data_IF_191836814786
#
_entry.id   IF_191836814786
#
_cell.length_a   1.000
_cell.length_b   1.000
_cell.length_c   1.000
_cell.angle_alpha   90.00
_cell.angle_beta   90.00
_cell.angle_gamma   90.00
#
_symmetry.space_group_name_H-M   'P 1'
#
loop_
_entity.id
_entity.type
_entity.pdbx_description
1 polymer ?
#
# COMPACT_ATOMS: atom_id res chain seq x y z
N UNK A 1 38.09 -31.14 68.55
CA UNK A 1 38.69 -29.90 67.91
C UNK A 1 37.48 -29.33 66.86
N UNK A 2 37.80 -28.36 66.49
CA UNK A 2 36.47 -27.68 65.56
C UNK A 2 36.78 -27.36 64.51
N UNK A 3 35.73 -27.03 63.73
CA UNK A 3 34.95 -26.37 62.06
C UNK A 3 35.34 -27.28 60.83
N UNK A 4 34.75 -27.05 59.92
CA UNK A 4 33.36 -26.15 59.59
C UNK A 4 33.47 -26.29 57.82
N UNK A 5 32.13 -26.34 57.49
CA UNK A 5 31.70 -26.12 56.39
C UNK A 5 32.59 -26.19 54.62
N UNK A 6 32.01 -26.16 53.19
CA UNK A 6 31.02 -25.46 52.86
C UNK A 6 29.94 -26.34 51.76
N UNK A 7 29.09 -26.64 51.48
CA UNK A 7 28.14 -26.56 50.41
C UNK A 7 28.94 -26.07 49.27
N UNK A 8 28.08 -26.49 48.26
CA UNK A 8 28.04 -26.00 46.85
C UNK A 8 27.07 -26.42 46.14
N UNK A 9 25.82 -26.34 46.33
CA UNK A 9 25.22 -26.59 45.58
C UNK A 9 24.79 -25.99 43.94
N UNK A 10 25.34 -26.14 43.00
CA UNK A 10 24.89 -25.71 41.32
C UNK A 10 23.52 -26.10 40.99
N UNK A 11 22.83 -25.44 41.06
CA UNK A 11 21.01 -25.78 40.46
C UNK A 11 21.18 -25.01 38.86
N UNK A 12 21.62 -25.45 38.43
CA UNK A 12 21.63 -25.00 36.70
C UNK A 12 19.96 -24.93 36.38
N UNK A 13 19.43 -23.61 36.75
CA UNK A 13 17.84 -23.77 36.08
C UNK A 13 18.42 -23.17 34.78
N UNK A 14 17.86 -23.74 33.82
CA UNK A 14 17.66 -23.67 32.16
C UNK A 14 16.42 -22.28 32.08
N UNK A 15 16.58 -21.14 31.63
CA UNK A 15 15.58 -20.28 31.14
C UNK A 15 15.56 -20.24 30.10
N UNK A 16 14.18 -20.67 29.84
CA UNK A 16 13.84 -21.41 28.62
C UNK A 16 13.05 -19.65 28.00
N UNK A 17 13.97 -18.77 27.70
CA UNK A 17 13.05 -17.28 27.07
C UNK A 17 12.38 -17.51 25.51
N UNK A 18 11.22 -17.83 26.02
CA UNK A 18 10.28 -18.70 24.68
C UNK A 18 10.16 -16.92 24.02
N UNK A 19 10.74 -17.38 22.86
CA UNK A 19 10.58 -15.97 21.89
C UNK A 19 9.41 -15.15 21.64
N UNK A 20 8.91 -14.63 22.06
CA UNK A 20 7.73 -13.95 22.05
C UNK A 20 8.08 -12.95 20.26
N UNK A 21 8.29 -13.44 19.25
CA UNK A 21 8.34 -13.10 17.69
C UNK A 21 6.86 -12.62 17.79
N UNK A 22 6.91 -11.19 18.29
CA UNK A 22 5.76 -10.45 17.64
C UNK A 22 5.64 -10.29 16.13
N UNK A 23 4.63 -10.68 15.84
CA UNK A 23 4.92 -10.46 14.24
C UNK A 23 4.38 -8.77 13.76
N UNK A 24 5.36 -8.34 13.85
CA UNK A 24 5.06 -6.47 13.81
C UNK A 24 4.67 -6.67 12.19
N UNK A 25 3.16 -6.97 12.28
CA UNK A 25 2.78 -6.66 10.84
C UNK A 25 2.92 -4.96 9.96
N UNK A 26 4.15 -4.78 9.43
CA UNK A 26 4.75 -3.79 8.58
C UNK A 26 3.56 -3.36 8.18
N UNK A 27 3.02 -1.66 8.66
CA UNK A 27 2.06 -0.78 8.23
C UNK A 27 2.05 -0.65 6.62
N UNK A 28 1.03 -0.86 6.01
CA UNK A 28 1.20 -0.47 4.87
C UNK A 28 1.34 1.24 4.30
N UNK A 29 2.29 1.10 3.26
CA UNK A 29 2.35 2.55 2.66
C UNK A 29 0.81 2.38 1.60
N UNK A 30 -0.12 3.69 2.10
CA UNK A 30 -0.72 4.07 1.52
C UNK A 30 -1.07 5.08 0.30
N UNK A 31 0.61 5.78 -0.02
CA UNK A 31 -0.08 6.48 -0.99
C UNK A 31 -0.84 8.13 -0.13
N UNK A 32 -0.95 8.53 -1.40
CA UNK A 32 -2.17 9.90 -1.44
C UNK A 32 -3.29 9.74 -2.78
N UNK A 33 -4.11 10.50 -2.15
CA UNK A 33 -5.84 10.17 -2.73
C UNK A 33 -5.17 11.52 -4.02
N UNK A 34 -5.36 10.85 -5.13
CA UNK A 34 -5.36 12.30 -6.26
C UNK A 34 -6.39 11.96 -7.51
N UNK A 35 -7.63 12.51 -7.55
CA UNK A 35 -8.34 12.53 -8.68
C UNK A 35 -8.08 12.71 -10.03
N UNK A 36 -7.05 13.07 -10.27
CA UNK A 36 -6.81 13.62 -11.26
C UNK A 36 -5.40 12.17 -12.16
N UNK A 37 -5.32 11.29 -11.08
CA UNK A 37 -4.57 10.30 -11.62
C UNK A 37 -5.36 8.47 -11.09
N UNK A 38 -6.06 8.90 -9.98
CA UNK A 38 -6.86 7.46 -9.24
C UNK A 38 -8.35 7.20 -9.52
N UNK A 39 -7.84 6.04 -10.37
CA UNK A 39 -9.43 5.18 -10.74
C UNK A 39 -10.36 5.05 -9.61
N UNK A 40 -11.46 4.86 -10.56
CA UNK A 40 -12.86 4.53 -9.45
C UNK A 40 -12.68 3.09 -9.69
N UNK A 41 -12.18 2.26 -8.46
CA UNK A 41 -12.08 0.66 -8.69
C UNK A 41 -13.49 0.61 -7.70
N UNK A 42 -13.86 -0.79 -8.32
CA UNK A 42 -14.97 -1.11 -7.14
C UNK A 42 -14.28 -2.91 -7.06
N UNK A 43 -14.14 -2.95 -6.09
CA UNK A 43 -13.60 -4.46 -5.78
C UNK A 43 -15.35 -5.06 -5.14
N UNK A 44 -14.82 -6.41 -5.45
CA UNK A 44 -16.01 -7.36 -5.21
C UNK A 44 -16.26 -7.73 -3.71
N UNK A 45 -17.06 -7.44 -2.89
CA UNK A 45 -17.25 -7.38 -1.60
C UNK A 45 -17.10 -9.16 -1.16
N UNK A 46 -17.59 -9.72 -1.28
CA UNK A 46 -17.59 -11.54 -1.41
C UNK A 46 -16.02 -11.87 -1.72
N UNK A 47 -14.98 -10.97 -1.94
CA UNK A 47 -13.49 -11.50 -2.43
C UNK A 47 -12.46 -10.29 -1.31
N UNK A 48 -13.40 -9.58 -0.84
CA UNK A 48 -12.22 -8.33 -0.36
C UNK A 48 -13.33 -8.01 1.43
N UNK A 49 -12.82 -8.03 2.25
CA UNK A 49 -13.68 -8.00 3.20
C UNK A 49 -14.25 -6.43 3.48
N UNK A 50 -13.11 -5.43 2.99
CA UNK A 50 -13.07 -4.05 3.79
C UNK A 50 -12.03 -3.54 2.57
N UNK A 51 -12.20 -2.10 2.66
CA UNK A 51 -10.88 -1.64 1.52
C UNK A 51 -9.30 -1.41 2.33
N UNK A 52 -9.26 -1.96 3.03
CA UNK A 52 -7.84 -2.40 3.64
C UNK A 52 -7.44 -4.02 2.89
N UNK A 53 -8.51 -4.57 3.20
CA UNK A 53 -7.93 -5.90 2.80
C UNK A 53 -7.61 -5.91 0.96
N UNK A 54 -8.69 -5.08 0.08
CA UNK A 54 -8.30 -4.65 -1.59
C UNK A 54 -7.16 -4.08 -1.75
N UNK A 55 -7.07 -3.03 -0.71
CA UNK A 55 -5.36 -2.82 -0.78
C UNK A 55 -3.86 -3.07 -0.44
N UNK A 56 -4.16 -4.12 0.65
CA UNK A 56 -2.79 -5.06 0.45
C UNK A 56 -2.98 -5.78 -0.69
N UNK A 57 -3.80 -6.34 -1.08
CA UNK A 57 -3.42 -6.92 -2.16
C UNK A 57 -3.37 -6.68 -3.52
N UNK A 58 -4.10 -5.23 -4.01
CA UNK A 58 -3.59 -4.72 -5.03
C UNK A 58 -2.67 -3.73 -4.81
N UNK A 59 -1.66 -3.77 -3.35
CA UNK A 59 -0.34 -3.36 -3.53
C UNK A 59 0.32 -4.54 -3.72
N UNK A 60 0.28 -5.06 -3.30
CA UNK A 60 1.16 -6.83 -3.63
C UNK A 60 1.13 -7.23 -5.35
N UNK A 61 0.14 -7.10 -6.08
CA UNK A 61 0.13 -6.81 -7.13
C UNK A 61 0.73 -6.01 -8.47
N UNK A 62 0.28 -4.58 -7.93
CA UNK A 62 1.25 -3.52 -8.27
C UNK A 62 2.71 -3.90 -8.35
N UNK A 63 3.19 -4.05 -6.96
CA UNK A 63 4.88 -4.64 -6.70
C UNK A 63 5.19 -5.20 -7.89
N UNK A 64 4.20 -6.69 -8.04
CA UNK A 64 4.42 -7.82 -8.41
C UNK A 64 4.57 -7.35 -10.14
N UNK A 65 3.66 -6.73 -10.66
CA UNK A 65 3.50 -6.15 -12.20
C UNK A 65 4.94 -5.33 -12.70
N UNK A 66 4.56 -3.86 -11.81
CA UNK A 66 5.88 -2.74 -12.00
C UNK A 66 7.26 -3.47 -11.75
N UNK A 67 6.96 -4.06 -10.57
CA UNK A 67 8.53 -4.92 -10.30
C UNK A 67 9.31 -5.69 -11.76
N UNK A 68 8.54 -6.47 -11.83
CA UNK A 68 8.16 -7.57 -13.33
C UNK A 68 9.07 -7.13 -14.68
N UNK A 69 8.60 -5.76 -14.85
CA UNK A 69 9.25 -4.75 -15.87
C UNK A 69 10.20 -3.43 -15.54
N UNK A 70 10.71 -3.97 -14.07
CA UNK A 70 11.91 -3.34 -13.94
C UNK A 70 11.53 -1.88 -13.55
N UNK A 71 10.32 -1.19 -12.95
CA UNK A 71 10.17 -0.10 -12.20
C UNK A 71 10.16 -0.51 -10.99
N UNK A 72 9.69 0.99 -10.63
CA UNK A 72 9.84 1.45 -8.70
C UNK A 72 8.42 1.65 -9.04
N UNK A 73 7.61 1.02 -7.72
CA UNK A 73 5.94 0.56 -7.87
C UNK A 73 5.99 2.17 -7.22
N UNK A 74 4.80 2.71 -7.72
CA UNK A 74 3.80 3.76 -6.82
C UNK A 74 2.56 3.49 -6.81
N UNK A 75 1.76 3.43 -5.28
CA UNK A 75 0.57 2.86 -5.12
C UNK A 75 -0.16 4.23 -4.66
N UNK A 76 -0.84 4.43 -5.10
CA UNK A 76 -2.17 5.04 -4.17
C UNK A 76 -3.77 4.33 -3.25
N UNK A 77 -3.27 3.88 -2.67
CA UNK A 77 -4.53 2.71 -2.02
C UNK A 77 -4.74 3.07 -0.33
N UNK A 78 -5.65 4.11 -0.32
CA UNK A 78 -5.80 4.62 1.06
C UNK A 78 -7.75 4.58 1.64
N UNK A 79 -7.17 3.75 2.44
CA UNK A 79 -8.05 3.27 3.58
C UNK A 79 -7.96 3.82 4.80
N UNK A 80 -6.62 4.33 5.38
CA UNK A 80 -6.99 5.32 6.71
C UNK A 80 -5.91 6.32 6.81
N UNK A 81 -6.22 7.28 6.98
CA UNK A 81 -5.53 8.69 7.26
C UNK A 81 -5.05 8.64 8.69
N UNK A 82 -3.91 9.06 9.16
CA UNK A 82 -3.29 9.51 10.20
C UNK A 82 -4.31 9.80 11.32
N UNK A 83 -5.26 10.25 11.31
CA UNK A 83 -6.36 10.64 12.16
C UNK A 83 -7.09 9.46 12.68
N UNK A 84 -6.73 8.37 12.10
CA UNK A 84 -7.57 6.95 12.15
C UNK A 84 -9.21 7.16 10.98
N UNK A 85 -9.18 8.16 10.47
CA UNK A 85 -10.32 8.34 9.71
C UNK A 85 -10.02 7.24 8.27
N UNK A 86 -11.50 6.90 8.04
CA UNK A 86 -11.53 5.99 6.82
C UNK A 86 -12.11 6.73 5.48
N UNK A 87 -11.04 7.08 4.77
CA UNK A 87 -11.80 8.15 3.73
C UNK A 87 -12.73 7.64 2.33
N UNK A 88 -12.58 6.06 2.20
CA UNK A 88 -12.69 5.50 1.41
C UNK A 88 -13.56 4.52 1.90
N UNK A 89 -15.05 4.81 2.19
CA UNK A 89 -16.12 3.22 2.59
C UNK A 89 -16.02 2.48 1.33
N UNK A 90 -15.38 1.26 1.22
CA UNK A 90 -15.80 0.42 0.23
C UNK A 90 -17.09 0.61 -0.47
N UNK A 91 -17.32 -0.67 -1.01
CA UNK A 91 -16.42 -1.06 -2.29
C UNK A 91 -15.67 -0.51 -3.57
N UNK A 92 -16.39 1.10 -3.85
CA UNK A 92 -15.82 2.40 -4.80
C UNK A 92 -15.12 2.79 -4.22
N UNK A 93 -13.77 2.96 -4.16
CA UNK A 93 -11.91 3.09 -4.18
C UNK A 93 -11.97 3.75 -5.00
N UNK A 94 -11.37 4.91 -4.93
CA UNK A 94 -9.90 5.29 -5.65
C UNK A 94 -8.48 5.06 -5.16
N UNK A 95 -7.89 4.76 -6.47
CA UNK A 95 -6.91 3.93 -6.28
C UNK A 95 -6.15 3.80 -7.61
N UNK A 96 -4.84 3.92 -7.57
CA UNK A 96 -3.73 3.59 -8.74
C UNK A 96 -2.24 2.63 -8.18
N UNK A 97 -2.06 2.28 -9.69
CA UNK A 97 -0.83 1.38 -9.29
C UNK A 97 -0.22 2.12 -10.64
N UNK A 98 1.51 2.47 -10.52
CA UNK A 98 2.26 3.47 -10.92
C UNK A 98 3.46 2.58 -11.35
N UNK A 99 4.89 3.20 -12.66
CA UNK A 99 5.33 2.83 -11.94
C UNK A 99 6.62 3.74 -12.77
N UNK A 100 8.10 3.87 -11.97
CA UNK A 100 8.92 4.50 -12.16
C UNK A 100 9.83 4.11 -12.84
N UNK A 101 10.53 3.95 -14.08
CA UNK A 101 11.46 2.91 -14.80
C UNK A 101 12.72 3.04 -14.24
N UNK A 102 13.50 2.17 -14.14
CA UNK A 102 14.65 1.94 -13.54
C UNK A 102 15.78 2.80 -14.51
N UNK A 103 16.60 3.47 -14.27
CA UNK A 103 18.14 3.78 -15.47
C UNK A 103 18.80 2.83 -14.96
N UNK A 104 19.71 2.91 -16.56
CA UNK A 104 20.58 1.95 -16.33
C UNK A 104 21.78 2.15 -15.68
N UNK A 105 21.87 2.89 -14.44
CA UNK A 105 22.99 2.88 -13.21
C UNK A 105 22.11 2.45 -12.01
N UNK A 106 21.13 1.51 -12.58
CA UNK A 106 20.05 1.29 -11.59
C UNK A 106 19.38 2.12 -10.44
N UNK A 107 19.45 3.16 -10.63
CA UNK A 107 18.91 4.43 -9.81
C UNK A 107 17.12 4.73 -10.51
N UNK A 108 16.57 5.24 -9.78
CA UNK A 108 15.28 5.58 -9.78
C UNK A 108 15.04 7.19 -9.78
N UNK A 109 14.82 7.68 -10.89
CA UNK A 109 14.17 9.58 -10.28
C UNK A 109 13.08 9.34 -10.36
N UNK A 110 12.43 9.44 -8.87
CA UNK A 110 10.88 10.21 -8.79
C UNK A 110 10.53 11.25 -9.03
N UNK A 111 11.34 11.90 -9.02
CA UNK A 111 10.83 13.56 -9.20
C UNK A 111 10.65 14.32 -10.77
N UNK A 112 11.47 13.41 -11.29
CA UNK A 112 11.77 13.15 -12.79
C UNK A 112 11.15 13.17 -13.94
N UNK A 113 11.16 11.87 -13.80
CA UNK A 113 10.85 10.68 -14.23
C UNK A 113 8.91 10.61 -14.11
N UNK A 114 8.59 11.10 -15.29
CA UNK A 114 6.76 10.37 -15.15
C UNK A 114 6.50 8.94 -15.07
N UNK A 115 5.65 8.93 -13.67
CA UNK A 115 5.12 7.76 -13.11
C UNK A 115 4.07 7.06 -14.34
N UNK A 116 4.33 6.02 -14.91
CA UNK A 116 3.60 5.45 -16.00
C UNK A 116 2.53 4.83 -15.20
N UNK A 117 1.13 4.96 -15.64
CA UNK A 117 0.11 4.24 -15.10
C UNK A 117 -0.14 2.53 -15.75
N UNK A 118 0.04 1.94 -14.45
CA UNK A 118 0.12 0.79 -14.92
C UNK A 118 -1.65 -0.12 -14.37
N UNK A 119 -2.51 1.09 -13.75
CA UNK A 119 -3.37 0.71 -13.31
C UNK A 119 -4.26 -0.62 -14.27
N UNK A 120 -4.95 0.03 -15.14
CA UNK A 120 -5.76 -0.55 -15.88
C UNK A 120 -4.99 -2.05 -16.49
N UNK A 121 -3.88 -2.18 -16.68
CA UNK A 121 -3.22 -4.00 -16.93
C UNK A 121 -3.10 -4.64 -15.91
N UNK A 122 -2.62 -3.82 -14.55
CA UNK A 122 -2.47 -4.76 -13.34
C UNK A 122 -3.83 -5.49 -12.71
N UNK A 123 -4.90 -4.52 -13.02
CA UNK A 123 -6.40 -4.77 -12.63
C UNK A 123 -7.04 -5.86 -13.75
N UNK A 124 -6.80 -5.96 -14.85
CA UNK A 124 -7.11 -6.63 -16.03
C UNK A 124 -6.21 -8.29 -16.23
N UNK A 125 -4.99 -8.03 -15.73
CA UNK A 125 -4.18 -9.55 -15.12
C UNK A 125 -4.12 -10.06 -13.95
N UNK A 126 -4.72 -9.11 -12.92
CA UNK A 126 -4.97 -10.37 -11.44
C UNK A 126 -6.33 -10.38 -10.98
N UNK A 127 -7.10 -9.09 -11.32
CA UNK A 127 -8.26 -8.89 -10.84
C UNK A 127 -9.66 -8.69 -11.15
N UNK A 128 -9.93 -9.56 -12.60
CA UNK A 128 -10.29 -9.87 -13.78
C UNK A 128 -12.12 -10.17 -13.17
N UNK A 129 -12.22 -10.66 -12.22
CA UNK A 129 -13.21 -11.20 -11.41
C UNK A 129 -13.71 -11.17 -9.95
N UNK A 130 -12.33 -9.85 -9.87
CA UNK A 130 -12.26 -9.10 -8.19
C UNK A 130 -12.57 -8.37 -8.12
N UNK A 131 -12.77 -7.39 -9.30
CA UNK A 131 -12.31 -5.62 -9.16
C UNK A 131 -12.64 -5.11 -10.80
N UNK A 132 -13.47 -4.07 -10.68
CA UNK A 132 -13.43 -3.69 -12.25
C UNK A 132 -13.08 -1.70 -12.16
N UNK A 133 -12.41 -1.65 -12.72
CA UNK A 133 -12.61 -0.05 -13.46
C UNK A 133 -14.13 0.81 -13.48
N UNK A 134 -14.94 1.22 -12.69
CA UNK A 134 -15.88 1.72 -13.18
C UNK A 134 -15.79 3.36 -13.46
N UNK A 135 -14.46 4.29 -13.25
CA UNK A 135 -14.23 5.42 -13.58
C UNK A 135 -12.99 5.56 -14.00
N UNK A 136 -12.87 6.29 -15.14
CA UNK A 136 -11.01 6.43 -15.59
C UNK A 136 -10.89 8.03 -14.46
N UNK A 137 -9.43 8.35 -14.22
CA UNK A 137 -9.21 9.57 -13.67
C UNK A 137 -10.27 10.93 -14.23
N UNK A 138 -10.25 12.00 -13.22
CA UNK A 138 -10.55 13.47 -13.89
C UNK A 138 -9.10 14.08 -14.82
N UNK A 139 -9.87 14.45 -15.68
CA UNK A 139 -9.23 16.11 -16.50
C UNK A 139 -8.63 16.66 -15.73
N UNK A 140 -7.58 17.29 -15.81
CA UNK A 140 -6.88 18.30 -14.64
C UNK A 140 -8.18 19.41 -14.29
N UNK A 141 -8.67 19.32 -15.48
CA UNK A 141 -10.15 20.86 -15.18
C UNK A 141 -11.19 20.11 -14.37
N UNK A 142 -11.39 19.06 -14.77
CA UNK A 142 -12.51 18.71 -13.98
C UNK A 142 -12.06 18.41 -12.27
N UNK A 143 -11.00 17.57 -12.24
CA UNK A 143 -10.75 17.48 -10.73
C UNK A 143 -10.61 18.71 -9.92
N UNK A 144 -10.09 20.14 -10.39
CA UNK A 144 -9.96 21.46 -9.84
C UNK A 144 -11.18 21.99 -9.45
N UNK A 145 -11.66 21.79 -10.95
CA UNK A 145 -13.52 21.93 -10.26
C UNK A 145 -14.17 21.26 -9.21
N UNK A 146 -14.13 19.93 -9.51
CA UNK A 146 -14.52 19.14 -7.81
C UNK A 146 -14.24 19.70 -6.71
N UNK A 147 -12.41 19.83 -6.54
CA UNK A 147 -12.12 20.51 -5.25
C UNK A 147 -12.29 21.45 -5.11
N UNK A 148 -12.70 22.34 -5.56
CA UNK A 148 -13.78 23.92 -5.21
C UNK A 148 -14.81 23.76 -4.05
N UNK A 149 -15.68 22.25 -4.97
CA UNK A 149 -16.40 22.12 -4.66
C UNK A 149 -16.38 20.31 -2.65
N UNK A 150 -15.36 20.45 -2.72
CA UNK A 150 -15.08 19.12 -1.81
C UNK A 150 -13.37 19.23 -1.36
N UNK A 151 -12.63 20.25 -0.64
CA UNK A 151 -11.52 20.04 -0.24
C UNK A 151 -11.29 19.31 0.13
N UNK A 152 -9.92 19.07 0.08
CA UNK A 152 -9.48 17.58 0.73
C UNK A 152 -8.79 16.15 -0.67
N UNK A 153 -9.08 16.75 -1.97
CA UNK A 153 -8.67 15.90 -3.00
C UNK A 153 -7.40 16.82 -3.53
N UNK A 154 -6.18 16.09 -3.89
CA UNK A 154 -5.27 16.56 -4.73
C UNK A 154 -5.51 16.09 -6.38
N UNK A 155 -4.87 17.51 -6.99
CA UNK A 155 -5.10 17.81 -8.57
C UNK A 155 -3.84 17.86 -8.75
N UNK A 156 -3.04 16.85 -9.28
CA UNK A 156 -1.78 16.79 -10.07
C UNK A 156 -2.08 16.87 -11.63
N UNK A 157 -1.58 18.17 -12.02
CA UNK A 157 -1.67 18.42 -13.26
C UNK A 157 -0.49 17.43 -13.65
N UNK A 158 -1.30 16.70 -15.22
CA UNK A 158 -0.15 15.80 -15.90
C UNK A 158 0.95 16.57 -16.46
N UNK A 159 2.07 15.98 -16.19
CA UNK A 159 3.26 16.03 -17.06
C UNK A 159 3.19 15.83 -18.71
#
# INVERSE_FOLDING_TARGET
MFARSLVLATVAAFVTALFFAGTSSAAMAQGNLDLSRDYLIEYNPSVYTDTEAFCRVFRSQCVNYAGGINQHHQLDCVFELADGSHPQPGPKIRAFCGGIEKKPDGSWDTKRTPVQDNTRAVIGAYFSDKAWIKQKPFSYVKCVGFAKSSPGWVCTKPK
#
